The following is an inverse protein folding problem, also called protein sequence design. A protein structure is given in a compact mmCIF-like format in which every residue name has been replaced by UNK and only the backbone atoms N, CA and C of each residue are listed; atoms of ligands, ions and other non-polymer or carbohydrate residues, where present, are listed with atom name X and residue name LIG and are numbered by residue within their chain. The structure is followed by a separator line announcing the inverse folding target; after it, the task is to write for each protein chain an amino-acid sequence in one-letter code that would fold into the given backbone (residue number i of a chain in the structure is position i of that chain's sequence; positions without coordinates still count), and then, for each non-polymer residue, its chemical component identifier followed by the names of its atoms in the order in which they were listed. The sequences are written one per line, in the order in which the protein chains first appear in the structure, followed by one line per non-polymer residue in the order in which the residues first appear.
data_IF_027751389013
#
_entry.id   IF_027751389013
#
_cell.length_a   1.000
_cell.length_b   1.000
_cell.length_c   1.000
_cell.angle_alpha   90.00
_cell.angle_beta   90.00
_cell.angle_gamma   90.00
#
_symmetry.space_group_name_H-M   'P 1'
#
loop_
_entity.id
_entity.type
_entity.pdbx_description
1 polymer ?
#
# COMPACT_ATOMS: atom_id res chain seq x y z
N UNK A 1 -8.32 2.41 -30.92
CA UNK A 1 -7.15 2.19 -30.76
C UNK A 1 -6.41 1.83 -29.31
N UNK A 2 -6.89 0.40 -28.49
CA UNK A 2 -6.24 0.54 -26.83
C UNK A 2 -5.37 -0.96 -27.20
N UNK A 3 -4.46 -1.23 -28.14
CA UNK A 3 -3.60 -2.01 -28.46
C UNK A 3 -1.72 -1.76 -28.29
N UNK A 4 -1.18 -1.78 -27.25
CA UNK A 4 0.00 -1.71 -27.19
C UNK A 4 0.86 -3.58 -27.85
N UNK A 5 1.64 -3.13 -28.69
CA UNK A 5 2.22 -4.36 -29.36
C UNK A 5 3.87 -4.31 -29.73
N UNK A 6 4.24 -5.02 -29.27
CA UNK A 6 5.80 -5.45 -29.13
C UNK A 6 6.34 -4.13 -28.79
N UNK A 7 5.78 -3.56 -27.68
CA UNK A 7 6.32 -2.70 -26.47
C UNK A 7 7.39 -3.37 -25.42
N UNK A 8 8.77 -2.42 -25.33
CA UNK A 8 9.13 -2.79 -24.20
C UNK A 8 9.18 -2.35 -22.48
N UNK A 9 7.84 -1.16 -22.76
CA UNK A 9 7.41 -0.90 -21.55
C UNK A 9 5.73 -1.21 -21.78
N UNK A 10 5.24 -1.25 -20.67
CA UNK A 10 3.46 -1.23 -21.36
C UNK A 10 2.92 -0.77 -20.09
N UNK A 11 1.90 -0.05 -20.03
CA UNK A 11 1.06 0.44 -19.22
C UNK A 11 0.16 -0.67 -18.87
N UNK A 12 -0.30 -1.55 -18.10
CA UNK A 12 -1.28 -2.42 -17.45
C UNK A 12 -1.57 -2.41 -15.71
N UNK A 13 -3.21 -2.66 -15.99
CA UNK A 13 -3.82 -2.72 -14.66
C UNK A 13 -3.27 -1.74 -13.53
N UNK A 14 -2.78 -0.07 -14.10
CA UNK A 14 -2.55 0.86 -12.99
C UNK A 14 -1.04 0.80 -12.51
N UNK A 15 0.19 -0.11 -13.06
CA UNK A 15 1.15 -0.78 -13.35
C UNK A 15 1.88 -0.10 -14.35
N UNK A 16 3.08 0.34 -14.29
CA UNK A 16 4.12 0.08 -15.30
C UNK A 16 4.95 -0.77 -15.75
N UNK A 17 5.43 -2.00 -16.65
CA UNK A 17 6.01 -3.08 -16.56
C UNK A 17 6.72 -2.57 -17.40
N UNK A 18 8.47 -3.11 -17.00
CA UNK A 18 9.46 -3.09 -17.88
C UNK A 18 11.02 -3.54 -17.23
N UNK A 19 11.02 -4.22 -18.15
CA UNK A 19 12.46 -5.41 -18.13
C UNK A 19 12.17 -6.26 -17.09
N UNK A 20 11.52 -6.53 -17.03
CA UNK A 20 11.14 -8.10 -15.43
C UNK A 20 10.70 -7.24 -14.53
N UNK A 21 10.40 -6.05 -14.28
CA UNK A 21 9.87 -5.13 -13.03
C UNK A 21 9.07 -4.49 -13.52
N UNK A 22 7.84 -3.78 -11.98
CA UNK A 22 6.61 -3.72 -12.07
C UNK A 22 6.68 -2.55 -11.02
N UNK A 23 6.23 -1.40 -11.27
CA UNK A 23 6.18 0.16 -10.70
C UNK A 23 4.54 0.21 -10.62
N UNK A 24 4.34 1.07 -9.66
CA UNK A 24 2.71 2.09 -9.55
C UNK A 24 2.99 2.72 -11.07
N UNK A 25 2.07 3.28 -11.51
CA UNK A 25 1.75 4.38 -12.72
C UNK A 25 1.83 5.29 -12.12
N UNK A 26 2.76 6.41 -12.41
CA UNK A 26 2.72 7.78 -11.66
C UNK A 26 1.46 8.34 -11.55
N UNK A 27 0.27 8.17 -12.50
CA UNK A 27 -0.64 8.86 -12.77
C UNK A 27 -1.75 8.70 -11.84
N UNK A 28 -1.60 7.08 -11.53
CA UNK A 28 -2.25 6.12 -10.57
C UNK A 28 -2.13 7.13 -9.05
N UNK A 29 -0.83 7.10 -8.99
CA UNK A 29 -0.64 7.03 -7.12
C UNK A 29 -0.54 8.33 -6.97
N UNK A 30 -0.30 9.16 -8.28
CA UNK A 30 -0.66 10.79 -7.59
C UNK A 30 -2.33 11.40 -7.43
N UNK A 31 -3.17 10.78 -7.43
CA UNK A 31 -4.49 10.76 -6.69
C UNK A 31 -4.22 10.88 -4.77
N UNK A 32 -3.33 9.77 -4.33
CA UNK A 32 -2.80 9.92 -3.72
C UNK A 32 -1.82 10.64 -2.89
N UNK A 33 -0.99 11.17 -3.38
CA UNK A 33 0.16 11.86 -2.91
C UNK A 33 -0.41 13.33 -3.05
N UNK A 34 -1.63 13.66 -3.77
CA UNK A 34 -1.88 14.91 -3.96
C UNK A 34 -3.16 15.36 -2.96
N UNK A 35 -3.38 13.90 -2.53
CA UNK A 35 -4.60 14.09 -1.57
C UNK A 35 -4.30 15.18 -0.12
N UNK A 36 -5.04 16.09 0.23
CA UNK A 36 -5.48 16.68 1.50
C UNK A 36 -5.42 15.97 2.53
N UNK A 37 -4.96 16.49 3.59
CA UNK A 37 -5.44 15.96 5.12
C UNK A 37 -6.97 15.57 5.46
N UNK A 38 -7.04 14.11 5.04
CA UNK A 38 -8.39 14.18 5.66
C UNK A 38 -9.48 14.87 6.60
N UNK A 39 -10.70 15.41 6.18
CA UNK A 39 -11.26 16.39 7.10
C UNK A 39 -12.62 15.63 7.79
N UNK A 40 -12.87 14.47 7.00
CA UNK A 40 -14.03 13.89 7.64
C UNK A 40 -13.52 11.85 8.29
N UNK A 41 -13.89 11.22 8.75
CA UNK A 41 -13.60 9.07 9.13
C UNK A 41 -13.51 9.11 7.86
N UNK A 42 -14.25 9.41 7.05
CA UNK A 42 -14.59 8.81 5.66
C UNK A 42 -13.36 8.96 4.67
N UNK A 43 -13.08 10.39 4.58
CA UNK A 43 -11.94 10.85 3.79
C UNK A 43 -10.61 9.69 4.25
N UNK A 44 -10.79 9.79 5.68
CA UNK A 44 -9.28 8.65 6.39
C UNK A 44 -9.22 7.67 5.61
N UNK A 45 -10.85 6.69 6.04
CA UNK A 45 -10.73 5.23 5.27
C UNK A 45 -10.72 5.37 3.69
N UNK A 46 -10.92 6.37 3.46
CA UNK A 46 -11.19 5.73 1.62
C UNK A 46 -9.66 6.39 1.09
N UNK A 47 -8.83 6.99 1.62
CA UNK A 47 -7.46 7.12 1.63
C UNK A 47 -6.67 5.77 2.21
N UNK A 48 -6.76 5.39 3.26
CA UNK A 48 -6.17 3.80 3.43
C UNK A 48 -6.64 2.70 2.60
N UNK A 49 -7.58 3.01 1.83
CA UNK A 49 -8.49 1.76 1.26
C UNK A 49 -7.31 1.64 -0.21
N UNK A 50 -7.31 3.37 -0.61
CA UNK A 50 -6.30 3.56 -2.00
C UNK A 50 -5.38 2.91 -2.18
N UNK A 51 -4.74 3.90 -0.75
CA UNK A 51 -3.22 2.87 -0.53
C UNK A 51 -2.98 1.45 -0.30
N UNK A 52 -3.69 0.77 0.56
CA UNK A 52 -3.98 -0.93 0.65
C UNK A 52 -3.84 -1.13 -1.10
N UNK A 53 -4.42 -0.81 -2.03
CA UNK A 53 -3.92 -1.11 -3.18
C UNK A 53 -2.47 -0.97 -3.64
N UNK A 54 -1.73 -0.63 -3.20
CA UNK A 54 0.20 -0.58 -3.40
C UNK A 54 0.51 -1.05 -2.11
N UNK A 55 -0.26 -1.72 -1.17
CA UNK A 55 0.75 -2.18 -0.27
C UNK A 55 1.87 -3.20 -0.19
N UNK A 56 2.01 -3.89 -1.11
CA UNK A 56 2.98 -4.50 -2.18
C UNK A 56 4.02 -3.67 -2.26
N UNK A 57 4.15 -2.50 -2.56
CA UNK A 57 5.22 -1.51 -2.79
C UNK A 57 5.92 -1.04 -1.22
N UNK A 58 5.07 -0.81 -0.23
CA UNK A 58 5.41 -0.65 0.75
C UNK A 58 5.95 -1.48 2.30
N UNK A 59 6.83 -1.20 2.54
CA UNK A 59 6.96 -2.11 3.68
C UNK A 59 6.63 -2.02 4.94
N UNK A 60 6.25 -2.68 5.71
CA UNK A 60 5.36 -2.96 6.67
C UNK A 60 3.88 -1.67 6.30
N UNK A 61 3.13 -2.30 5.71
CA UNK A 61 2.36 -1.16 5.54
C UNK A 61 0.95 -1.20 6.33
N UNK A 62 1.11 -2.42 6.98
CA UNK A 62 -0.08 -2.52 8.22
C UNK A 62 0.23 -1.74 9.23
N UNK A 63 1.41 -2.17 9.65
CA UNK A 63 2.16 -1.23 10.99
C UNK A 63 1.41 0.58 10.68
N UNK A 64 1.90 0.65 9.47
CA UNK A 64 2.01 1.98 9.50
C UNK A 64 0.15 2.76 9.20
N UNK A 65 -0.85 1.82 8.43
CA UNK A 65 -1.77 2.13 8.63
C UNK A 65 -2.59 2.02 9.39
N UNK A 66 -2.24 0.95 10.41
CA UNK A 66 -2.82 0.91 11.57
C UNK A 66 -4.16 1.84 12.60
N UNK A 67 -2.98 3.30 12.57
CA UNK A 67 -3.85 4.27 13.26
C UNK A 67 -5.05 4.94 12.58
N UNK A 68 -4.76 4.58 10.96
CA UNK A 68 -5.80 5.36 10.05
C UNK A 68 -7.22 4.29 9.84
N UNK A 69 -6.85 2.60 10.34
CA UNK A 69 -8.03 1.79 10.34
C UNK A 69 -9.18 1.93 11.25
N UNK A 70 -8.28 2.77 12.12
CA UNK A 70 -9.75 3.39 13.35
C UNK A 70 -10.59 4.54 13.09
N UNK A 71 -10.37 4.49 11.94
CA UNK A 71 -11.59 5.38 11.05
C UNK A 71 -12.71 5.07 10.07
N UNK A 72 -12.90 3.62 10.51
CA UNK A 72 -13.45 2.33 9.68
C UNK A 72 -14.86 2.53 9.68
N UNK A 73 -15.51 2.89 8.88
CA UNK A 73 -17.24 2.61 9.20
C UNK A 73 -17.33 2.14 10.38
N UNK A 74 -16.90 0.99 10.79
CA UNK A 74 -17.07 -0.59 11.50
C UNK A 74 -16.64 0.41 12.46
N UNK A 75 -15.33 1.28 12.90
CA UNK A 75 -15.06 1.54 14.20
C UNK A 75 -15.35 2.56 14.51
N UNK A 76 -16.15 3.81 13.64
CA UNK A 76 -16.92 4.98 13.54
C UNK A 76 -17.94 5.05 14.05
N UNK A 77 -18.82 3.84 13.57
CA UNK A 77 -20.02 3.55 14.42
C UNK A 77 -20.19 3.18 16.11
N UNK A 78 -19.32 2.79 16.16
CA UNK A 78 -18.81 2.21 17.84
C UNK A 78 -18.36 3.17 18.33
N UNK A 79 -17.97 4.35 17.78
CA UNK A 79 -17.17 5.80 18.53
C UNK A 79 -18.91 6.87 18.55
N UNK A 80 -19.43 6.75 17.33
CA UNK A 80 -20.86 7.78 17.60
C UNK A 80 -21.75 6.95 18.26
N UNK A 81 -22.06 6.09 18.97
CA UNK A 81 -22.64 5.35 19.81
C UNK A 81 -22.87 6.31 21.29
N UNK A 82 -20.97 6.56 21.12
CA UNK A 82 -20.83 7.28 22.46
C UNK A 82 -20.79 9.11 22.50
N UNK A 83 -20.61 9.58 21.69
CA UNK A 83 -20.74 11.18 21.55
C UNK A 83 -20.84 11.77 20.33
N UNK A 84 -21.61 12.99 19.88
CA UNK A 84 -20.78 13.75 18.75
C UNK A 84 -20.25 14.39 18.80
N UNK A 85 -19.20 13.77 18.76
CA UNK A 85 -17.52 13.99 18.65
C UNK A 85 -17.49 14.46 17.55
N UNK A 86 -16.49 16.50 17.60
CA UNK A 86 -16.09 16.64 16.19
C UNK A 86 -15.20 15.85 15.79
N UNK A 87 -14.97 15.32 14.42
CA UNK A 87 -13.56 14.73 13.95
C UNK A 87 -12.31 15.77 13.77
N UNK A 88 -11.69 14.89 14.42
CA UNK A 88 -10.17 15.17 14.15
C UNK A 88 -9.28 14.17 13.83
N UNK A 89 -8.18 14.01 12.68
CA UNK A 89 -7.03 13.55 12.78
C UNK A 89 -5.85 13.40 14.01
N UNK A 90 -5.68 12.62 14.51
CA UNK A 90 -4.93 11.59 15.64
C UNK A 90 -3.83 12.17 15.26
N UNK A 91 -2.62 12.40 16.09
CA UNK A 91 -1.54 12.64 15.69
C UNK A 91 -0.62 11.32 15.16
N UNK A 92 -1.23 10.36 15.42
CA UNK A 92 -0.63 9.25 15.24
C UNK A 92 -0.97 8.84 13.61
N UNK A 93 -2.45 9.04 13.80
CA UNK A 93 -3.30 8.70 12.06
C UNK A 93 -2.42 10.25 11.20
N UNK A 94 -2.49 11.30 11.39
CA UNK A 94 -1.54 12.27 10.67
C UNK A 94 -0.34 11.68 10.28
N UNK A 95 0.78 11.24 11.63
CA UNK A 95 1.78 10.91 11.16
C UNK A 95 2.17 9.54 10.28
N UNK A 96 0.75 8.69 10.39
CA UNK A 96 0.91 7.39 9.34
C UNK A 96 0.75 8.25 7.49
N UNK A 97 -0.77 8.95 7.73
CA UNK A 97 -0.54 9.62 6.25
C UNK A 97 0.28 10.17 5.44
N UNK A 98 1.20 10.91 6.38
CA UNK A 98 1.55 11.74 5.63
C UNK A 98 3.56 10.38 5.31
N UNK A 99 3.65 9.88 6.25
CA UNK A 99 4.48 8.63 6.11
C UNK A 99 4.04 7.60 4.78
N UNK A 100 2.67 7.37 4.87
CA UNK A 100 2.29 6.58 3.70
C UNK A 100 2.15 7.58 2.37
N UNK A 101 2.03 9.00 2.25
CA UNK A 101 2.22 10.17 1.13
C UNK A 101 3.66 9.91 0.62
N UNK A 102 4.58 9.69 1.72
CA UNK A 102 6.32 9.96 1.89
C UNK A 102 6.39 8.94 0.51
N UNK A 103 6.34 7.82 1.45
CA UNK A 103 7.01 6.05 0.49
C UNK A 103 6.16 5.81 -0.44
N UNK A 104 4.78 6.66 -1.29
CA UNK A 104 4.33 6.60 -2.49
C UNK A 104 4.93 7.70 -3.17
N UNK A 105 5.84 8.49 -2.88
CA UNK A 105 6.53 9.48 -3.63
C UNK A 105 8.07 8.73 -3.97
N UNK A 106 8.17 8.09 -3.49
CA UNK A 106 9.50 7.33 -3.10
C UNK A 106 9.46 6.32 -5.05
N UNK A 107 10.66 5.89 -5.40
CA UNK A 107 10.89 4.76 -6.24
C UNK A 107 10.16 3.54 -5.68
N UNK A 108 8.91 3.13 -5.89
CA UNK A 108 8.66 1.47 -5.43
C UNK A 108 8.33 0.40 -6.38
N UNK A 109 9.87 0.01 -7.08
CA UNK A 109 10.05 -1.17 -7.88
C UNK A 109 9.82 -2.33 -7.13
N UNK A 110 8.67 -3.22 -7.61
CA UNK A 110 9.35 -4.50 -7.39
C UNK A 110 9.74 -5.60 -8.65
N UNK A 111 10.69 -6.34 -8.49
CA UNK A 111 10.82 -7.60 -9.33
C UNK A 111 9.87 -8.56 -9.83
N UNK A 112 9.06 -9.11 -10.83
CA UNK A 112 8.64 -9.92 -11.51
C UNK A 112 9.28 -11.25 -11.09
N UNK A 113 8.14 -12.14 -10.57
CA UNK A 113 8.78 -13.64 -9.97
C UNK A 113 9.65 -14.14 -11.16
N UNK A 114 10.63 -14.87 -10.97
CA UNK A 114 11.24 -15.60 -11.96
C UNK A 114 10.86 -17.43 -11.64
N UNK A 115 10.31 -17.57 -12.23
CA UNK A 115 9.65 -18.88 -12.07
C UNK A 115 10.88 -20.40 -12.22
N UNK A 116 11.81 -20.68 -12.95
CA UNK A 116 13.27 -20.92 -12.42
C UNK A 116 13.78 -20.67 -11.56
N UNK A 117 13.37 -19.88 -10.18
CA UNK A 117 14.23 -19.92 -9.20
C UNK A 117 13.43 -20.44 -7.82
N UNK A 118 13.42 -20.87 -6.73
CA UNK A 118 12.64 -21.39 -5.92
C UNK A 118 12.17 -20.00 -5.03
N UNK A 119 10.62 -20.43 -4.81
CA UNK A 119 10.16 -19.60 -3.79
C UNK A 119 10.26 -20.19 -2.20
N UNK A 120 10.17 -18.69 -1.62
CA UNK A 120 10.29 -19.27 -0.34
C UNK A 120 9.13 -18.40 0.50
N UNK A 121 8.60 -19.16 1.47
CA UNK A 121 7.38 -18.24 1.84
C UNK A 121 8.09 -18.22 3.66
N UNK A 122 8.24 -17.20 3.83
CA UNK A 122 8.18 -16.73 5.51
C UNK A 122 7.00 -16.07 6.06
N UNK A 123 7.08 -16.20 7.14
CA UNK A 123 5.98 -16.32 7.87
C UNK A 123 6.50 -16.04 9.20
N UNK A 124 5.64 -14.59 10.09
CA UNK A 124 5.73 -14.89 11.29
C UNK A 124 4.15 -14.73 11.93
N UNK A 125 4.10 -14.80 13.33
CA UNK A 125 2.82 -14.51 14.00
C UNK A 125 2.74 -14.16 15.08
N UNK A 126 1.97 -13.18 15.60
CA UNK A 126 1.99 -12.72 17.27
C UNK A 126 0.15 -12.74 17.50
N UNK A 127 0.12 -12.30 18.70
CA UNK A 127 -1.26 -12.29 19.27
C UNK A 127 -2.15 -11.36 19.19
N UNK A 128 -1.40 -10.26 18.31
CA UNK A 128 -1.58 -9.37 17.30
C UNK A 128 -2.39 -9.52 15.72
N UNK A 129 -1.47 -10.63 15.17
CA UNK A 129 -1.62 -10.48 13.71
C UNK A 129 -0.60 -11.79 12.84
N UNK A 130 -0.65 -11.87 12.03
CA UNK A 130 -0.16 -12.41 11.07
C UNK A 130 0.58 -11.72 10.18
N UNK A 131 2.21 -12.35 9.73
CA UNK A 131 2.30 -11.52 8.62
C UNK A 131 3.26 -12.49 7.94
N UNK A 132 3.19 -12.52 6.62
CA UNK A 132 3.71 -13.42 5.57
C UNK A 132 4.37 -12.51 4.32
N UNK A 133 6.06 -12.83 3.92
CA UNK A 133 6.20 -12.21 2.88
C UNK A 133 6.82 -13.88 1.88
N UNK A 134 6.58 -13.62 0.54
CA UNK A 134 6.74 -14.52 -0.54
C UNK A 134 8.59 -13.84 -0.99
N UNK A 135 9.27 -15.08 -0.78
CA UNK A 135 11.18 -14.83 -1.55
C UNK A 135 10.88 -15.77 -2.94
N UNK A 136 11.93 -15.02 -3.15
CA UNK A 136 12.73 -15.49 -4.12
C UNK A 136 14.40 -16.34 -4.06
N UNK A 137 14.87 -17.74 -3.65
CA UNK A 137 15.90 -17.49 -3.50
C UNK A 137 17.06 -17.21 -4.50
N UNK A 138 17.87 -16.44 -4.51
CA UNK A 138 19.01 -16.03 -5.29
C UNK A 138 20.45 -16.38 -5.12
N UNK A 139 21.20 -16.17 -6.09
CA UNK A 139 22.63 -16.39 -5.49
C UNK A 139 23.02 -15.47 -4.91
N UNK A 140 22.26 -14.02 -5.14
CA UNK A 140 22.89 -12.90 -4.11
C UNK A 140 22.29 -12.92 -2.22
N UNK A 141 21.31 -14.03 -2.29
CA UNK A 141 20.45 -13.91 -1.31
C UNK A 141 18.97 -13.86 -1.40
N UNK A 142 17.97 -14.26 -0.30
CA UNK A 142 16.48 -14.37 -0.26
C UNK A 142 16.10 -12.40 -0.77
N UNK A 143 15.55 -12.45 -2.05
CA UNK A 143 14.87 -11.74 -2.36
C UNK A 143 12.98 -11.34 -2.34
N UNK A 144 12.70 -10.68 -1.80
CA UNK A 144 11.55 -10.33 -1.67
C UNK A 144 10.85 -10.00 -3.03
N UNK A 145 8.94 -10.60 -3.30
CA UNK A 145 8.10 -10.24 -4.33
C UNK A 145 7.31 -9.16 -3.89
#
# INVERSE_FOLDING_TARGET
DKCEVARTEILFLGHLIKAGTIKPDPDNIRGLTDTCEPTSPEEAFRFVKAAEYYRKFIPKFSTIAAPLHKYSPATVQQQKNNKKLKFELSAEARTAFHQLKKILTTDLILDLPDDALLFKLQTDASVDGIGAVLLQITPNGDRPL
#
